data_IF_019401242615
#
_entry.id   IF_019401242615
#
_cell.length_a   1.000
_cell.length_b   1.000
_cell.length_c   1.000
_cell.angle_alpha   90.00
_cell.angle_beta   90.00
_cell.angle_gamma   90.00
#
_symmetry.space_group_name_H-M   'P 1'
#
loop_
_entity.id
_entity.type
_entity.pdbx_description
1 polymer ?
#
# COMPACT_ATOMS: atom_id res chain seq x y z
N UNK A 1 2.91 -24.76 -23.04
CA UNK A 1 4.02 -23.85 -22.74
C UNK A 1 3.40 -23.16 -21.36
N UNK A 2 3.73 -23.09 -20.74
CA UNK A 2 3.61 -22.67 -19.13
C UNK A 2 3.86 -20.98 -19.33
N UNK A 3 2.94 -20.18 -19.05
CA UNK A 3 2.92 -19.00 -19.14
C UNK A 3 4.30 -18.79 -18.01
N UNK A 4 5.23 -17.86 -18.69
CA UNK A 4 6.49 -17.14 -17.48
C UNK A 4 6.06 -16.96 -16.02
N UNK A 5 6.45 -17.08 -14.84
CA UNK A 5 5.82 -16.82 -13.70
C UNK A 5 6.09 -15.19 -13.67
N UNK A 6 5.19 -14.45 -13.61
CA UNK A 6 5.17 -13.14 -13.41
C UNK A 6 5.94 -12.60 -11.95
N UNK A 7 6.13 -13.94 -11.19
CA UNK A 7 6.88 -13.73 -9.80
C UNK A 7 8.71 -13.22 -9.90
N UNK A 8 9.40 -14.32 -11.54
CA UNK A 8 10.20 -14.29 -11.65
C UNK A 8 11.06 -12.81 -12.05
N UNK A 9 9.82 -12.29 -13.24
CA UNK A 9 10.00 -10.98 -13.71
C UNK A 9 10.10 -9.46 -12.59
N UNK A 10 9.29 -9.96 -11.32
CA UNK A 10 9.66 -8.54 -10.84
C UNK A 10 10.45 -8.59 -9.67
N UNK A 11 11.36 -10.25 -9.42
CA UNK A 11 12.32 -9.31 -8.72
C UNK A 11 13.72 -10.05 -9.73
N UNK A 12 13.98 -9.68 -10.65
CA UNK A 12 15.07 -9.35 -11.62
C UNK A 12 15.14 -8.23 -12.24
N UNK A 13 14.03 -7.81 -12.69
CA UNK A 13 13.95 -6.37 -13.97
C UNK A 13 13.73 -4.99 -13.11
N UNK A 14 12.98 -5.98 -12.01
CA UNK A 14 12.52 -4.35 -10.91
C UNK A 14 12.20 -4.77 -9.87
N UNK A 15 11.07 -4.09 -8.85
CA UNK A 15 10.19 -4.37 -8.23
C UNK A 15 8.73 -4.53 -8.56
N UNK A 16 8.14 -5.36 -8.71
CA UNK A 16 6.54 -5.21 -8.57
C UNK A 16 5.96 -4.20 -7.35
N UNK A 17 5.35 -3.16 -7.64
CA UNK A 17 4.96 -2.28 -6.66
C UNK A 17 2.97 -2.48 -6.35
N UNK A 18 2.36 -3.51 -7.10
CA UNK A 18 1.33 -3.39 -6.79
C UNK A 18 1.20 -4.72 -6.11
N UNK A 19 0.47 -5.21 -5.31
CA UNK A 19 0.11 -6.76 -4.59
C UNK A 19 -0.81 -7.76 -5.88
N UNK A 20 -0.33 -9.23 -6.28
CA UNK A 20 -0.39 -9.82 -7.20
C UNK A 20 -1.76 -10.69 -6.42
N UNK A 21 -1.95 -10.44 -5.19
CA UNK A 21 -2.60 -11.25 -4.88
C UNK A 21 -3.36 -10.08 -3.38
N UNK A 22 -4.47 -10.90 -3.28
CA UNK A 22 -5.46 -10.28 -2.11
C UNK A 22 -4.26 -9.83 -0.48
N UNK A 23 -4.32 -8.94 0.13
CA UNK A 23 -3.38 -8.90 1.46
C UNK A 23 -4.09 -8.09 2.69
N UNK A 24 -3.56 -8.59 3.80
CA UNK A 24 -3.73 -7.91 4.73
C UNK A 24 -2.29 -7.63 5.38
N UNK A 25 -2.17 -6.19 5.57
CA UNK A 25 -0.68 -6.17 6.10
C UNK A 25 -1.01 -5.03 7.11
N UNK A 26 -0.24 -4.92 9.00
CA UNK A 26 -0.33 -4.11 9.61
C UNK A 26 1.13 -3.91 9.56
N UNK A 27 1.21 -2.49 9.29
CA UNK A 27 2.49 -1.33 9.33
C UNK A 27 2.71 -0.80 10.66
N UNK A 28 3.74 -0.45 10.76
CA UNK A 28 4.18 0.71 12.04
C UNK A 28 4.91 2.01 11.33
N UNK A 29 4.39 2.97 11.30
CA UNK A 29 4.75 4.06 10.39
C UNK A 29 5.79 5.20 11.55
N UNK A 30 6.79 5.41 11.39
CA UNK A 30 7.37 6.55 12.12
C UNK A 30 7.57 7.51 11.83
N UNK A 31 7.20 9.10 12.24
CA UNK A 31 7.82 10.39 11.28
C UNK A 31 9.34 10.33 11.22
N UNK A 32 9.36 11.07 10.23
CA UNK A 32 11.12 10.90 10.08
C UNK A 32 11.67 12.12 11.21
N UNK A 33 10.75 12.93 11.87
CA UNK A 33 11.00 13.42 12.98
C UNK A 33 11.36 13.18 14.16
N UNK A 34 10.65 11.31 14.70
CA UNK A 34 10.84 11.40 15.83
C UNK A 34 9.66 10.92 16.89
N UNK A 35 8.51 11.44 15.95
CA UNK A 35 7.42 11.21 16.56
C UNK A 35 7.33 9.98 17.26
N UNK A 36 5.90 8.97 18.82
CA UNK A 36 5.83 7.71 18.28
C UNK A 36 5.38 7.48 17.51
N UNK A 37 5.44 5.86 16.92
CA UNK A 37 4.99 5.26 16.15
C UNK A 37 3.76 5.03 16.08
N UNK A 38 2.89 4.78 15.23
CA UNK A 38 1.77 4.46 14.84
C UNK A 38 1.49 3.36 14.10
N UNK A 39 0.40 2.52 14.70
CA UNK A 39 0.42 1.35 13.69
C UNK A 39 -1.15 1.54 12.34
N UNK A 40 -0.74 0.85 11.37
CA UNK A 40 -2.15 1.32 10.35
C UNK A 40 -1.83 0.21 9.50
N UNK A 41 -3.39 -0.53 9.05
CA UNK A 41 -3.74 -1.54 8.67
C UNK A 41 -3.85 -1.40 7.14
N UNK A 42 -4.05 -2.28 6.37
CA UNK A 42 -3.90 -2.04 5.04
C UNK A 42 -4.41 -3.55 4.14
N UNK A 43 -5.90 -2.97 4.20
CA UNK A 43 -6.19 -4.38 2.99
C UNK A 43 -6.44 -4.12 1.88
N UNK A 44 -5.88 -5.25 0.56
CA UNK A 44 -6.20 -4.97 -0.51
C UNK A 44 -6.66 -6.41 -0.81
N UNK A 45 -7.75 -5.88 -2.18
CA UNK A 45 -8.47 -6.66 -2.80
C UNK A 45 -7.97 -6.63 -4.55
N UNK A 46 -7.46 -7.55 -4.99
CA UNK A 46 -6.58 -7.32 -6.18
C UNK A 46 -7.42 -7.48 -7.37
N UNK A 47 -8.95 -8.54 -7.36
CA UNK A 47 -10.18 -8.75 -8.03
C UNK A 47 -10.55 -7.56 -8.65
N UNK A 48 -10.43 -6.24 -7.47
CA UNK A 48 -11.60 -5.08 -7.90
C UNK A 48 -10.31 -3.80 -8.02
N UNK A 49 -9.22 -4.08 -7.44
CA UNK A 49 -8.30 -3.06 -7.58
C UNK A 49 -8.71 -2.41 -6.20
N UNK A 50 -9.14 -2.50 -5.23
CA UNK A 50 -9.26 -1.45 -4.07
C UNK A 50 -8.16 -1.80 -3.07
N UNK A 51 -8.08 -1.07 -2.15
CA UNK A 51 -7.26 -0.53 -0.61
C UNK A 51 -8.53 -0.05 -0.05
N UNK A 52 -7.92 -0.66 1.37
CA UNK A 52 -8.55 -0.35 2.47
C UNK A 52 -7.33 0.02 3.44
N UNK A 53 -7.43 1.32 4.04
CA UNK A 53 -6.03 1.62 5.19
C UNK A 53 -7.42 2.06 6.24
N UNK A 54 -6.71 1.28 7.76
CA UNK A 54 -7.38 1.88 8.66
C UNK A 54 -5.88 2.34 9.64
N UNK A 55 -6.22 3.39 9.86
CA UNK A 55 -5.14 3.90 10.88
C UNK A 55 -5.28 3.32 12.25
N UNK A 56 -4.39 3.16 13.49
CA UNK A 56 -4.99 3.08 14.99
C UNK A 56 -5.33 4.20 15.53
N UNK A 57 -6.69 3.85 16.57
CA UNK A 57 -7.05 5.14 17.45
C UNK A 57 -7.40 5.91 16.62
N UNK A 58 -8.45 5.43 15.71
CA UNK A 58 -9.55 6.26 15.15
C UNK A 58 -10.48 5.20 14.29
N UNK A 59 -11.83 5.88 14.37
CA UNK A 59 -13.19 5.51 13.96
C UNK A 59 -12.49 6.02 12.40
N UNK A 60 -11.62 6.59 11.60
CA UNK A 60 -12.34 7.25 10.57
C UNK A 60 -10.93 6.02 9.62
N UNK A 61 -11.43 5.62 8.54
CA UNK A 61 -10.67 4.66 7.21
C UNK A 61 -10.42 5.54 6.05
N UNK A 62 -10.17 4.69 5.49
CA UNK A 62 -10.00 5.21 3.72
C UNK A 62 -10.00 3.92 2.71
N UNK A 63 -10.70 4.01 1.87
CA UNK A 63 -10.97 2.98 0.90
C UNK A 63 -10.50 3.74 -0.79
N UNK A 64 -9.75 3.31 -1.18
CA UNK A 64 -9.36 3.36 -2.72
C UNK A 64 -9.90 2.52 -3.60
N UNK A 65 -10.77 2.60 -4.92
CA UNK A 65 -10.97 2.46 -5.94
C UNK A 65 -10.43 2.80 -7.12
N UNK A 66 -8.84 2.07 -7.42
CA UNK A 66 -8.82 2.55 -8.70
C UNK A 66 -9.65 2.30 -9.88
N UNK A 67 -10.75 1.29 -10.59
CA UNK A 67 -11.41 1.55 -11.13
C UNK A 67 -12.39 2.52 -11.20
N UNK A 68 -12.56 3.17 -9.93
CA UNK A 68 -13.45 4.09 -10.23
C UNK A 68 -12.99 5.59 -10.22
N UNK A 69 -12.03 4.96 -9.84
CA UNK A 69 -10.68 6.46 -9.49
C UNK A 69 -11.51 7.34 -8.49
N UNK A 70 -11.89 6.81 -7.50
CA UNK A 70 -12.41 7.28 -5.85
C UNK A 70 -11.79 6.87 -4.53
N UNK A 71 -11.57 7.90 -3.72
CA UNK A 71 -11.19 8.44 -2.33
C UNK A 71 -12.37 8.02 -1.81
N UNK A 72 -12.48 7.18 -1.00
CA UNK A 72 -13.88 7.70 0.38
C UNK A 72 -12.59 7.46 1.26
N UNK A 73 -13.61 8.62 2.54
CA UNK A 73 -13.27 8.73 3.86
C UNK A 73 -14.64 7.94 4.94
N UNK A 74 -13.95 7.42 5.44
CA UNK A 74 -15.33 7.24 5.83
C UNK A 74 -14.85 7.20 7.70
N UNK A 75 -15.79 8.17 8.18
CA UNK A 75 -15.84 8.65 9.77
C UNK A 75 -17.06 7.54 10.44
N UNK A 76 -17.06 6.51 11.34
CA UNK A 76 -17.86 5.77 11.64
C UNK A 76 -18.38 6.44 12.92
N UNK A 77 -17.72 7.14 14.00
CA UNK A 77 -17.85 8.22 14.80
C UNK A 77 -18.80 8.86 14.94
N UNK A 78 -18.84 9.59 13.53
CA UNK A 78 -20.05 10.70 12.51
C UNK A 78 -21.09 10.28 12.13
N UNK A 79 -20.86 8.88 11.63
CA UNK A 79 -21.83 8.38 10.47
C UNK A 79 -21.96 9.11 9.37
N UNK A 80 -20.49 9.62 8.85
CA UNK A 80 -20.16 10.13 7.40
C UNK A 80 -19.01 9.70 6.77
N UNK A 81 -19.65 10.07 5.51
CA UNK A 81 -18.41 9.10 4.57
C UNK A 81 -18.10 10.69 3.37
N UNK A 82 -17.12 10.58 2.95
CA UNK A 82 -16.83 11.58 2.02
C UNK A 82 -16.39 11.25 0.60
N UNK A 83 -16.28 11.28 -0.69
CA UNK A 83 -15.99 10.95 -1.54
C UNK A 83 -15.48 11.88 -2.18
N UNK A 84 -13.88 11.70 -2.78
CA UNK A 84 -13.33 12.48 -3.79
C UNK A 84 -12.40 11.61 -4.78
N UNK A 85 -11.71 12.43 -6.33
CA UNK A 85 -11.25 11.86 -6.76
C UNK A 85 -10.04 11.07 -5.94
N UNK A 86 -9.67 9.59 -6.82
CA UNK A 86 -8.22 9.08 -6.34
C UNK A 86 -7.13 10.15 -6.84
N UNK A 87 -5.99 9.81 -6.25
CA UNK A 87 -4.63 10.99 -7.03
C UNK A 87 -5.10 10.13 -8.23
N UNK A 88 -4.29 11.43 -9.08
CA UNK A 88 -4.11 10.98 -10.96
C UNK A 88 -2.72 10.04 -10.96
N UNK A 89 -1.97 9.19 -10.46
CA UNK A 89 -0.96 8.56 -11.05
C UNK A 89 -1.80 7.39 -11.10
N UNK A 90 -1.70 6.75 -12.12
CA UNK A 90 -1.88 5.60 -12.35
C UNK A 90 -1.64 4.22 -11.57
N UNK A 91 -2.23 3.69 -11.18
CA UNK A 91 -1.25 2.54 -10.21
C UNK A 91 -0.43 0.92 -11.50
N UNK A 92 -0.12 0.97 -11.40
CA UNK A 92 1.19 -0.30 -11.97
C UNK A 92 0.31 -0.96 -12.03
N UNK A 93 -0.07 -2.22 -12.75
CA UNK A 93 -0.87 -3.42 -13.00
C UNK A 93 -0.18 -4.60 -12.00
N UNK A 94 -1.00 -4.86 -11.28
CA UNK A 94 -0.32 -6.53 -10.52
C UNK A 94 0.52 -7.19 -11.56
N UNK A 95 1.58 -7.51 -11.58
CA UNK A 95 2.61 -8.56 -11.61
C UNK A 95 3.60 -8.01 -13.07
N UNK A 96 3.60 -6.52 -12.94
CA UNK A 96 4.16 -5.57 -14.18
C UNK A 96 4.75 -4.68 -12.65
N UNK A 97 6.38 -4.79 -13.26
CA UNK A 97 7.49 -4.06 -12.87
C UNK A 97 7.10 -2.50 -12.76
N UNK A 98 7.18 -1.88 -11.66
CA UNK A 98 7.37 -0.08 -11.61
C UNK A 98 8.07 0.17 -12.95
N UNK A 99 6.72 0.79 -13.35
CA UNK A 99 6.78 1.77 -14.96
C UNK A 99 7.97 3.14 -14.80
N UNK A 100 7.23 3.80 -13.71
CA UNK A 100 8.29 5.08 -13.58
C UNK A 100 9.45 5.18 -12.61
N UNK A 101 9.75 5.98 -12.36
CA UNK A 101 10.90 6.18 -11.26
C UNK A 101 12.25 5.34 -11.61
N UNK A 102 13.41 5.43 -10.78
CA UNK A 102 14.58 4.47 -10.76
C UNK A 102 14.39 3.62 -9.89
N UNK A 103 15.18 2.19 -9.85
CA UNK A 103 14.77 1.33 -8.68
C UNK A 103 16.67 0.76 -9.09
N UNK A 104 17.13 0.56 -7.99
CA UNK A 104 18.77 0.19 -8.04
C UNK A 104 18.76 -0.74 -6.91
N UNK A 105 18.67 -2.14 -7.07
CA UNK A 105 18.77 -3.28 -6.61
C UNK A 105 19.80 -3.37 -5.40
N UNK A 106 19.61 -3.16 -4.07
CA UNK A 106 20.53 -3.41 -3.54
C UNK A 106 20.76 -4.62 -2.30
N UNK A 107 20.02 -5.52 -2.19
CA UNK A 107 20.30 -6.44 -2.23
C UNK A 107 18.90 -7.22 -1.23
N UNK A 108 19.08 -7.88 -0.33
CA UNK A 108 17.71 -8.74 -0.24
C UNK A 108 17.19 -8.56 1.62
N UNK A 109 16.38 -8.77 2.26
CA UNK A 109 15.90 -8.79 3.54
C UNK A 109 14.69 -9.94 3.68
N UNK A 110 14.58 -9.65 5.30
CA UNK A 110 13.62 -10.43 5.87
C UNK A 110 12.83 -9.72 6.09
N UNK A 111 11.77 -9.60 6.44
CA UNK A 111 10.89 -8.68 7.71
C UNK A 111 9.43 -9.54 7.67
N UNK A 112 9.09 -8.72 8.75
CA UNK A 112 7.98 -9.77 9.17
C UNK A 112 7.63 -11.41 9.01
N UNK A 113 8.72 -12.09 8.80
CA UNK A 113 9.12 -13.56 8.27
C UNK A 113 9.22 -13.59 7.01
N UNK A 114 9.07 -12.50 6.05
CA UNK A 114 8.86 -12.46 4.57
C UNK A 114 10.14 -12.10 4.02
N UNK A 115 10.75 -12.53 2.84
CA UNK A 115 11.45 -12.52 2.23
C UNK A 115 11.59 -11.43 0.87
N UNK A 116 12.20 -10.03 1.27
CA UNK A 116 12.03 -9.19 0.27
C UNK A 116 13.42 -8.53 -0.40
N UNK A 117 12.67 -7.98 -1.45
CA UNK A 117 14.45 -7.22 -2.52
C UNK A 117 14.35 -5.70 -1.92
N UNK A 118 15.40 -5.38 -1.44
CA UNK A 118 15.79 -3.55 -1.48
C UNK A 118 16.21 -3.12 -2.41
N UNK A 119 15.42 -2.26 -2.58
CA UNK A 119 15.69 -1.54 -3.90
C UNK A 119 15.98 0.23 -3.75
N UNK A 120 16.72 0.52 -3.86
CA UNK A 120 17.00 2.21 -3.83
C UNK A 120 16.14 2.92 -4.84
N UNK A 121 15.37 3.85 -4.19
CA UNK A 121 14.60 5.18 -5.41
C UNK A 121 15.06 6.30 -5.12
N UNK A 122 14.64 6.90 -5.99
CA UNK A 122 14.42 8.30 -5.74
C UNK A 122 13.23 9.73 -6.47
N UNK A 123 12.37 10.31 -5.40
CA UNK A 123 11.94 11.08 -5.42
C UNK A 123 11.77 12.28 -6.30
N UNK A 124 11.18 12.86 -6.97
CA UNK A 124 10.81 13.80 -8.05
C UNK A 124 12.54 15.41 -7.44
N UNK A 125 12.30 15.27 -5.93
CA UNK A 125 13.32 16.00 -5.52
C UNK A 125 14.33 15.39 -5.30
N UNK A 126 14.55 14.26 -5.47
CA UNK A 126 15.95 13.39 -5.41
C UNK A 126 16.07 13.11 -4.32
N UNK A 127 15.45 13.17 -3.38
CA UNK A 127 15.37 12.13 -2.25
C UNK A 127 15.67 10.73 -2.12
N UNK A 128 16.19 9.84 -2.00
CA UNK A 128 16.76 8.61 -2.09
C UNK A 128 16.05 8.17 -0.41
N UNK A 129 15.03 6.80 -0.85
CA UNK A 129 14.50 6.18 0.16
C UNK A 129 14.93 4.58 -0.27
N UNK A 130 14.80 3.65 0.58
CA UNK A 130 15.18 2.24 0.45
C UNK A 130 14.15 1.56 0.65
N UNK A 131 13.29 0.91 -0.50
CA UNK A 131 12.27 0.08 -0.07
C UNK A 131 12.26 -1.24 -0.40
N UNK A 132 11.74 -2.30 0.48
CA UNK A 132 11.74 -3.53 0.51
C UNK A 132 10.59 -3.75 0.09
N UNK A 133 10.38 -4.85 -1.24
CA UNK A 133 9.24 -5.06 -1.93
C UNK A 133 9.34 -6.80 -2.18
N UNK A 134 8.47 -7.59 -1.64
CA UNK A 134 8.26 -9.38 -1.92
C UNK A 134 7.99 -9.17 -3.40
N UNK A 135 8.18 -10.52 -3.95
CA UNK A 135 8.56 -10.80 -5.35
C UNK A 135 6.86 -10.38 -6.12
N UNK A 136 5.87 -10.56 -5.16
CA UNK A 136 4.19 -10.68 -5.14
C UNK A 136 3.98 -9.04 -5.37
N UNK A 137 5.32 -8.12 -5.19
CA UNK A 137 4.64 -7.31 -4.73
C UNK A 137 3.80 -5.95 -3.56
N UNK A 138 4.43 -6.91 -1.96
CA UNK A 138 3.81 -6.38 -1.11
C UNK A 138 5.07 -5.39 -0.75
N UNK A 139 5.25 -4.79 -0.15
CA UNK A 139 5.90 -3.12 0.69
C UNK A 139 5.79 -3.80 1.93
N UNK A 140 6.95 -3.68 2.57
CA UNK A 140 7.33 -4.29 3.90
C UNK A 140 8.31 -3.45 4.41
N UNK A 141 9.18 -2.86 3.51
CA UNK A 141 10.13 -1.38 4.92
C UNK A 141 10.28 -0.70 3.79
N UNK A 142 9.99 0.67 4.41
CA UNK A 142 10.83 1.94 3.93
C UNK A 142 11.40 2.04 4.57
N UNK A 143 13.16 2.96 4.15
CA UNK A 143 14.14 3.40 5.07
C UNK A 143 13.89 4.57 4.43
N UNK A 144 14.47 5.61 4.97
CA UNK A 144 15.33 7.15 4.46
C UNK A 144 16.61 7.44 5.19
N UNK A 145 17.61 7.26 4.82
CA UNK A 145 18.92 7.20 5.24
C UNK A 145 18.96 5.90 6.51
N UNK A 146 19.40 5.87 7.58
CA UNK A 146 19.40 5.15 8.74
C UNK A 146 18.23 4.72 9.20
N UNK A 147 16.95 5.85 8.64
CA UNK A 147 15.56 5.85 10.00
C UNK A 147 14.86 5.20 9.13
N UNK A 148 13.91 3.79 9.71
CA UNK A 148 13.03 2.98 8.98
C UNK A 148 11.54 3.90 9.67
N UNK A 149 10.95 4.37 8.37
CA UNK A 149 9.67 4.88 8.13
C UNK A 149 8.34 4.17 8.23
N UNK A 150 8.51 2.82 7.38
CA UNK A 150 7.48 1.85 7.46
C UNK A 150 7.99 0.70 7.56
N UNK A 151 7.64 -0.55 8.37
CA UNK A 151 7.93 -1.64 8.51
C UNK A 151 7.13 -2.54 8.45
N UNK A 152 6.31 -3.57 8.21
CA UNK A 152 5.48 -4.43 8.46
C UNK A 152 5.53 -4.97 9.75
N UNK A 153 4.63 -5.15 10.55
CA UNK A 153 4.66 -6.00 11.65
C UNK A 153 3.95 -7.72 11.66
N UNK A 154 2.76 -8.21 10.48
CA UNK A 154 2.54 -8.86 10.19
C UNK A 154 1.86 -8.86 8.41
N UNK A 155 1.58 -10.08 8.19
CA UNK A 155 1.36 -9.91 6.40
C UNK A 155 0.31 -11.63 6.65
N UNK A 156 -0.72 -11.06 5.72
CA UNK A 156 -1.37 -12.44 5.30
C UNK A 156 -1.82 -12.43 3.97
N UNK A 157 -2.02 -13.36 2.99
CA UNK A 157 -2.47 -13.18 2.01
C UNK A 157 -4.17 -13.60 2.04
N UNK A 158 -5.14 -13.47 3.22
CA UNK A 158 -5.90 -14.26 3.11
C UNK A 158 -6.92 -13.57 1.84
N UNK A 159 -8.21 -13.79 1.23
CA UNK A 159 -8.64 -13.37 0.90
C UNK A 159 -9.54 -12.65 1.14
N UNK A 160 -9.59 -11.15 0.70
CA UNK A 160 -10.41 -10.00 1.44
C UNK A 160 -12.20 -10.11 0.86
N UNK A 161 -13.17 -10.20 1.20
CA UNK A 161 -14.68 -9.88 0.64
C UNK A 161 -14.81 -8.65 0.45
N UNK A 162 -15.85 -8.45 -0.30
CA UNK A 162 -16.04 -7.27 -0.67
C UNK A 162 -17.06 -6.19 -0.02
N UNK A 163 -17.53 -6.76 1.08
CA UNK A 163 -17.88 -6.09 2.57
C UNK A 163 -16.75 -5.07 3.54
N UNK A 164 -15.64 -5.50 2.57
CA UNK A 164 -14.59 -4.72 3.45
C UNK A 164 -14.21 -3.07 3.03
N UNK A 165 -14.56 -3.50 1.69
CA UNK A 165 -14.31 -1.97 1.04
C UNK A 165 -15.99 -1.53 0.29
N UNK A 166 -16.94 -1.79 1.24
CA UNK A 166 -18.23 -1.24 0.69
C UNK A 166 -18.24 -0.35 1.74
N UNK A 167 -18.88 1.00 1.20
CA UNK A 167 -19.28 1.90 2.56
C UNK A 167 -20.08 1.24 3.18
N UNK A 168 -20.38 1.57 4.51
CA UNK A 168 -21.74 0.68 5.37
C UNK A 168 -22.78 1.48 5.02
N UNK A 169 -24.30 0.68 5.63
CA UNK A 169 -25.03 1.30 5.27
C UNK A 169 -25.51 2.35 6.62
N UNK A 170 -26.39 3.49 6.30
CA UNK A 170 -27.00 4.69 7.32
C UNK A 170 -25.89 5.49 7.74
N UNK A 171 -24.64 5.54 7.10
CA UNK A 171 -23.86 6.86 6.48
C UNK A 171 -24.56 7.77 5.97
N UNK A 172 -24.28 8.67 6.15
CA UNK A 172 -24.53 10.24 5.47
C UNK A 172 -23.50 10.36 4.36
N UNK A 173 -23.75 11.00 3.00
CA UNK A 173 -22.43 11.46 2.54
C UNK A 173 -22.22 12.90 3.09
N UNK A 174 -21.02 13.25 2.87
CA UNK A 174 -20.74 14.95 3.02
C UNK A 174 -19.64 14.95 1.93
N UNK A 175 -19.32 16.85 1.38
CA UNK A 175 -18.49 16.94 0.90
C UNK A 175 -17.05 16.95 1.67
N UNK A 176 -16.32 16.48 0.55
CA UNK A 176 -14.90 16.12 1.22
C UNK A 176 -13.79 17.69 1.81
N UNK A 177 -13.43 17.37 3.15
CA UNK A 177 -12.96 18.81 3.76
C UNK A 177 -11.83 19.33 2.72
N UNK A 178 -12.34 20.83 2.15
CA UNK A 178 -11.04 21.73 1.50
C UNK A 178 -10.16 21.53 2.34
N UNK A 179 -8.73 21.26 1.72
CA UNK A 179 -7.68 21.67 2.21
C UNK A 179 -6.95 23.03 2.83
#
# INVERSE_FOLDING_TARGET
IAAPDSTAVCDRDGPCITPATDADIVYELTSPVGDAAIKQRMRWQVAALKQRLDPENTSVYMVTSWPEHTLSVVDLSRKRFSVMPAPSQGLTPPGHIAMTGTYARLGSSIVAGERCTVWRTKDTDGHASDVCYTPDGLLLQVAQGQQITVRALSVSRATQPDTVFTIPAGLKQEAPATP
#
